data_IF_643617573921
#
_entry.id   IF_643617573921
#
_cell.length_a   1.000
_cell.length_b   1.000
_cell.length_c   1.000
_cell.angle_alpha   90.00
_cell.angle_beta   90.00
_cell.angle_gamma   90.00
#
_symmetry.space_group_name_H-M   'P 1'
#
loop_
_entity.id
_entity.type
_entity.pdbx_description
1 polymer ?
#
# COMPACT_ATOMS: atom_id res chain seq x y z
N UNK A 1 8.32 7.82 5.78
CA UNK A 1 8.56 8.72 4.78
C UNK A 1 7.45 8.65 3.67
N UNK A 2 7.24 7.49 2.88
CA UNK A 2 6.61 7.35 1.99
C UNK A 2 4.86 7.84 2.41
N UNK A 3 4.30 7.09 3.67
CA UNK A 3 3.08 7.58 3.59
C UNK A 3 3.22 8.70 4.64
N UNK A 4 3.67 9.23 5.31
CA UNK A 4 3.56 10.09 5.50
C UNK A 4 4.00 11.58 4.93
N UNK A 5 4.41 11.66 3.39
CA UNK A 5 4.90 12.36 2.16
C UNK A 5 3.02 12.25 1.45
N UNK A 6 2.50 11.03 1.74
CA UNK A 6 1.56 10.99 0.97
C UNK A 6 0.32 11.69 1.91
N UNK A 7 0.33 11.46 3.42
CA UNK A 7 -0.62 12.52 4.48
C UNK A 7 -0.65 14.10 4.01
N UNK A 8 0.81 13.77 4.11
CA UNK A 8 1.05 15.98 3.86
C UNK A 8 0.21 16.20 2.11
N UNK A 9 0.21 15.59 0.91
CA UNK A 9 -0.14 15.92 0.08
C UNK A 9 -1.89 15.69 0.04
N UNK A 10 -2.14 14.43 0.73
CA UNK A 10 -3.81 14.76 1.23
C UNK A 10 -4.33 15.63 1.80
N UNK A 11 -3.83 16.10 2.34
CA UNK A 11 -3.86 17.33 3.58
C UNK A 11 -3.84 18.55 2.77
N UNK A 12 -2.75 18.94 2.11
CA UNK A 12 -2.59 19.90 1.24
C UNK A 12 -3.70 20.33 0.31
N UNK A 13 -4.16 18.99 -0.80
CA UNK A 13 -5.34 19.01 -1.55
C UNK A 13 -7.08 19.15 -0.57
N UNK A 14 -7.34 18.43 0.44
CA UNK A 14 -8.16 19.01 0.42
C UNK A 14 -8.23 20.10 1.24
N UNK A 15 -7.17 20.98 2.00
CA UNK A 15 -7.55 22.37 2.09
C UNK A 15 -7.42 23.02 0.92
N UNK A 16 -6.40 23.01 -0.08
CA UNK A 16 -7.43 23.83 -1.46
C UNK A 16 -8.58 23.54 -1.79
N UNK A 17 -9.22 22.59 -1.35
CA UNK A 17 -10.51 22.43 -2.00
C UNK A 17 -11.51 23.36 -1.24
N UNK A 18 -11.04 22.98 0.05
CA UNK A 18 -11.64 24.36 0.94
C UNK A 18 -11.93 25.62 0.73
N UNK A 19 -10.54 26.14 0.15
CA UNK A 19 -10.36 27.58 -0.58
C UNK A 19 -11.13 27.79 -1.85
N UNK A 20 -11.23 26.60 -2.73
CA UNK A 20 -11.93 26.93 -3.89
C UNK A 20 -13.25 27.08 -3.02
N UNK A 21 -14.22 26.14 -2.43
CA UNK A 21 -15.03 26.66 -2.00
C UNK A 21 -15.54 27.48 -1.13
N UNK A 22 -14.28 28.07 -0.46
CA UNK A 22 -14.61 29.76 -0.03
C UNK A 22 -14.47 30.83 -1.05
N UNK A 23 -14.26 30.95 -2.26
CA UNK A 23 -13.82 31.54 -3.43
C UNK A 23 -15.07 32.36 -4.21
N UNK A 24 -16.08 31.79 -3.73
CA UNK A 24 -17.30 32.73 -3.65
C UNK A 24 -18.45 31.83 -4.71
N UNK A 25 -19.82 32.45 -5.12
CA UNK A 25 -20.60 31.25 -5.70
C UNK A 25 -20.24 31.03 -7.38
N UNK A 26 -19.68 31.68 -7.83
CA UNK A 26 -19.08 31.78 -9.26
C UNK A 26 -17.59 30.37 -9.10
N UNK A 27 -17.22 30.07 -8.60
CA UNK A 27 -15.94 29.27 -7.79
C UNK A 27 -16.57 28.30 -7.09
N UNK A 28 -18.07 28.22 -6.46
CA UNK A 28 -18.57 26.90 -6.02
C UNK A 28 -19.65 26.76 -7.38
N UNK A 29 -20.08 27.02 -7.95
CA UNK A 29 -20.40 26.85 -9.51
C UNK A 29 -19.62 26.37 -10.19
N UNK A 30 -18.37 26.20 -10.81
CA UNK A 30 -17.59 25.75 -11.03
C UNK A 30 -17.33 24.39 -10.71
N UNK A 31 -17.03 24.32 -9.37
CA UNK A 31 -16.85 22.98 -8.96
C UNK A 31 -17.42 22.32 -9.28
N UNK A 32 -18.84 22.42 -9.01
CA UNK A 32 -19.88 21.36 -9.06
C UNK A 32 -20.71 21.19 -10.71
N UNK A 33 -19.89 21.83 -11.59
CA UNK A 33 -20.00 21.54 -13.31
C UNK A 33 -18.66 20.75 -13.22
N UNK A 34 -17.39 20.69 -12.90
CA UNK A 34 -16.04 19.59 -12.83
C UNK A 34 -16.52 18.04 -12.16
N UNK A 35 -17.65 18.41 -10.74
CA UNK A 35 -17.80 17.30 -10.37
C UNK A 35 -19.06 16.19 -11.13
N UNK A 36 -20.14 17.25 -11.98
CA UNK A 36 -20.58 16.35 -12.57
C UNK A 36 -20.45 15.89 -13.65
N UNK A 37 -18.98 16.65 -14.31
CA UNK A 37 -18.64 15.86 -15.52
C UNK A 37 -17.97 14.80 -15.18
N UNK A 38 -17.10 14.55 -14.00
CA UNK A 38 -16.65 13.48 -13.43
C UNK A 38 -17.60 12.40 -13.63
N UNK A 39 -18.58 12.88 -13.21
CA UNK A 39 -19.60 11.27 -13.25
C UNK A 39 -20.38 11.37 -14.18
N UNK A 40 -20.54 12.02 -15.81
CA UNK A 40 -20.35 11.82 -17.33
C UNK A 40 -19.34 11.54 -17.49
N UNK A 41 -18.39 10.95 -16.92
CA UNK A 41 -16.76 10.05 -17.29
C UNK A 41 -17.21 9.06 -17.08
N UNK A 42 -17.87 8.90 -15.48
CA UNK A 42 -18.30 7.44 -15.07
C UNK A 42 -19.23 6.85 -15.53
N UNK A 43 -20.12 7.66 -16.75
CA UNK A 43 -21.19 7.20 -17.63
C UNK A 43 -22.35 7.18 -17.14
N UNK A 44 -22.53 8.38 -16.37
CA UNK A 44 -24.33 9.10 -15.82
C UNK A 44 -24.28 9.99 -17.00
N UNK A 45 -25.65 10.09 -17.27
CA UNK A 45 -26.32 11.11 -18.34
C UNK A 45 -25.97 12.14 -17.28
N UNK A 46 -26.10 13.45 -18.65
CA UNK A 46 -25.69 14.54 -17.79
C UNK A 46 -26.63 15.08 -16.99
N UNK A 47 -28.20 14.99 -17.08
CA UNK A 47 -28.93 15.34 -16.35
C UNK A 47 -29.28 14.78 -14.91
N UNK A 48 -28.48 13.54 -14.84
CA UNK A 48 -28.40 12.31 -13.90
C UNK A 48 -27.07 12.99 -12.90
N UNK A 49 -25.69 13.26 -13.72
CA UNK A 49 -24.56 13.45 -13.37
C UNK A 49 -24.78 15.27 -12.38
N UNK A 50 -25.34 15.66 -12.98
CA UNK A 50 -25.79 17.17 -12.35
C UNK A 50 -26.60 16.93 -11.16
N UNK A 51 -27.41 16.24 -11.13
CA UNK A 51 -28.32 15.51 -9.81
C UNK A 51 -27.60 15.36 -8.69
N UNK A 52 -26.54 14.02 -9.29
CA UNK A 52 -25.60 13.26 -8.26
C UNK A 52 -24.56 14.50 -7.96
N UNK A 53 -24.46 15.15 -8.35
CA UNK A 53 -23.48 16.14 -7.58
C UNK A 53 -23.99 17.25 -6.81
N UNK A 54 -25.20 17.83 -7.15
CA UNK A 54 -25.83 18.62 -6.32
C UNK A 54 -26.08 18.14 -5.01
N UNK A 55 -26.94 16.80 -4.90
CA UNK A 55 -27.13 15.83 -3.83
C UNK A 55 -26.15 15.66 -3.08
N UNK A 56 -24.91 15.39 -3.52
CA UNK A 56 -23.68 14.95 -2.71
C UNK A 56 -22.73 16.39 -2.21
N UNK A 57 -23.09 16.86 -3.00
CA UNK A 57 -21.97 18.64 -2.61
C UNK A 57 -23.17 19.10 -1.83
N UNK A 58 -24.18 19.06 -1.11
CA UNK A 58 -25.54 19.91 -0.69
C UNK A 58 -25.55 18.58 1.01
N UNK A 59 -25.18 17.42 0.78
CA UNK A 59 -25.02 16.61 2.36
C UNK A 59 -23.03 17.03 2.59
N UNK A 60 -22.49 17.10 1.89
CA UNK A 60 -21.01 17.18 2.25
C UNK A 60 -20.19 17.37 1.46
N UNK A 61 -20.17 19.34 0.79
CA UNK A 61 -19.25 19.37 -0.25
C UNK A 61 -17.66 19.03 -0.11
N UNK A 62 -16.78 19.13 0.77
CA UNK A 62 -15.70 18.84 1.22
C UNK A 62 -15.23 17.37 1.07
N UNK A 63 -16.42 16.37 1.42
CA UNK A 63 -16.21 14.97 1.37
C UNK A 63 -16.42 14.62 -0.13
N UNK A 64 -17.83 15.32 -0.62
CA UNK A 64 -18.41 14.66 -2.27
C UNK A 64 -16.82 15.13 -3.23
N UNK A 65 -16.14 16.54 -2.91
CA UNK A 65 -14.69 16.53 -4.04
C UNK A 65 -13.64 15.84 -3.65
N UNK A 66 -13.36 15.81 -2.55
CA UNK A 66 -12.46 14.95 -1.61
C UNK A 66 -12.30 13.49 -2.69
N UNK A 67 -13.37 12.89 -2.17
CA UNK A 67 -13.98 11.44 -2.68
C UNK A 67 -14.05 10.80 -3.91
N UNK A 68 -14.81 12.05 -4.96
CA UNK A 68 -15.09 11.75 -6.09
C UNK A 68 -14.19 12.44 -7.19
N UNK A 69 -13.31 13.67 -6.90
CA UNK A 69 -12.15 14.06 -7.74
C UNK A 69 -10.86 13.94 -7.17
N UNK A 70 -10.69 14.11 -5.90
CA UNK A 70 -9.35 13.53 -5.35
C UNK A 70 -9.24 11.98 -5.05
N UNK A 71 -9.93 11.48 -4.99
CA UNK A 71 -9.61 9.81 -4.39
C UNK A 71 -9.22 9.57 -3.17
N UNK A 72 -9.36 10.06 -2.13
CA UNK A 72 -9.06 10.67 -0.71
C UNK A 72 -10.44 10.42 -0.30
N UNK A 73 -10.56 9.88 0.94
CA UNK A 73 -11.19 9.35 2.04
C UNK A 73 -10.78 9.86 3.26
N UNK A 74 -11.61 10.88 3.07
CA UNK A 74 -11.07 11.80 4.63
C UNK A 74 -11.39 11.39 6.04
N UNK A 75 -12.22 10.17 6.16
CA UNK A 75 -12.27 9.59 7.44
C UNK A 75 -11.14 8.71 7.47
N UNK A 76 -10.45 8.45 6.68
CA UNK A 76 -9.51 7.11 6.03
C UNK A 76 -7.88 7.61 5.78
N UNK A 77 -7.77 9.11 6.12
CA UNK A 77 -6.72 9.72 5.89
C UNK A 77 -5.41 8.68 6.34
N UNK A 78 -4.20 8.75 5.45
CA UNK A 78 -2.72 7.92 4.97
C UNK A 78 -2.34 7.70 6.80
N UNK A 79 -2.29 6.57 7.21
CA UNK A 79 -1.56 6.83 8.73
C UNK A 79 -0.30 5.76 8.70
N UNK A 80 1.18 7.20 9.37
CA UNK A 80 2.44 6.83 8.44
C UNK A 80 2.35 6.08 10.36
N UNK A 81 2.10 6.52 11.29
CA UNK A 81 2.64 5.84 12.38
C UNK A 81 2.00 4.09 12.33
N UNK A 82 0.99 4.03 11.93
CA UNK A 82 0.58 3.00 12.14
C UNK A 82 1.02 1.62 11.03
N UNK A 83 1.22 2.66 9.57
CA UNK A 83 2.11 1.89 8.75
C UNK A 83 2.85 1.60 8.90
N UNK A 84 4.11 2.06 9.76
CA UNK A 84 5.70 2.36 10.01
C UNK A 84 5.74 1.00 10.95
N UNK A 85 4.42 1.09 11.99
CA UNK A 85 5.01 0.13 12.96
C UNK A 85 4.44 -1.16 12.80
N UNK A 86 3.35 -1.52 11.90
CA UNK A 86 3.01 -2.39 11.18
C UNK A 86 3.84 -3.18 10.23
N UNK A 87 4.76 -2.51 9.61
CA UNK A 87 5.83 -2.79 8.42
C UNK A 87 6.99 -2.88 9.41
N UNK A 88 7.49 -2.60 10.66
CA UNK A 88 8.66 -3.35 11.38
C UNK A 88 8.09 -4.38 12.37
N UNK A 89 7.27 -4.57 13.26
CA UNK A 89 6.60 -5.74 13.63
C UNK A 89 6.51 -6.88 12.51
N UNK A 90 6.18 -6.75 11.08
CA UNK A 90 5.97 -7.62 10.24
C UNK A 90 7.24 -8.56 10.02
N UNK A 91 8.42 -7.19 9.89
CA UNK A 91 9.83 -7.54 9.06
C UNK A 91 10.49 -8.43 10.52
N UNK A 92 10.47 -7.53 11.38
CA UNK A 92 10.99 -8.37 12.67
C UNK A 92 10.45 -9.76 13.18
N UNK A 93 8.87 -10.15 12.64
CA UNK A 93 8.48 -11.42 12.57
C UNK A 93 8.83 -12.19 11.79
N UNK A 94 9.14 -11.62 10.32
CA UNK A 94 9.56 -12.92 9.48
C UNK A 94 10.90 -12.90 9.38
N UNK A 95 12.18 -12.04 10.04
CA UNK A 95 12.96 -12.05 9.91
C UNK A 95 13.64 -13.38 11.28
N UNK A 96 12.90 -12.86 12.47
CA UNK A 96 13.36 -13.34 14.07
C UNK A 96 12.84 -15.17 13.40
N UNK A 97 11.56 -15.46 12.72
CA UNK A 97 11.74 -16.66 12.26
C UNK A 97 12.94 -17.83 12.11
N UNK A 98 13.64 -17.60 10.64
CA UNK A 98 14.71 -18.44 10.25
C UNK A 98 15.84 -18.05 11.52
N UNK A 99 16.05 -17.06 12.13
CA UNK A 99 16.86 -16.75 12.78
C UNK A 99 16.91 -17.40 14.42
N UNK A 100 16.15 -17.47 14.62
CA UNK A 100 15.47 -18.38 15.83
C UNK A 100 16.22 -19.64 15.55
N UNK A 101 15.36 -20.39 14.64
CA UNK A 101 15.63 -21.80 14.48
C UNK A 101 17.06 -22.09 13.93
N UNK A 102 17.74 -21.26 13.53
CA UNK A 102 19.52 -21.24 13.84
C UNK A 102 20.18 -21.19 14.88
N UNK A 103 19.55 -20.20 15.94
CA UNK A 103 20.42 -19.60 17.04
C UNK A 103 21.31 -20.62 17.69
N UNK A 104 21.06 -21.93 18.18
CA UNK A 104 21.56 -22.83 18.52
C UNK A 104 22.42 -23.84 17.78
N UNK A 105 22.41 -23.79 16.81
CA UNK A 105 22.97 -24.74 15.68
C UNK A 105 24.35 -24.12 15.58
N UNK A 106 25.18 -25.27 16.19
CA UNK A 106 27.14 -24.71 16.19
C UNK A 106 27.53 -25.44 14.77
N UNK A 107 27.16 -26.41 14.32
CA UNK A 107 27.52 -26.58 13.47
C UNK A 107 27.15 -26.06 11.79
N UNK A 108 27.75 -25.49 11.39
CA UNK A 108 27.70 -24.41 10.09
C UNK A 108 27.05 -25.58 8.87
N UNK A 109 27.16 -26.44 8.74
CA UNK A 109 26.59 -27.07 7.78
C UNK A 109 24.63 -27.31 8.48
N UNK A 110 24.42 -27.99 9.58
CA UNK A 110 22.91 -28.50 10.14
C UNK A 110 22.59 -27.04 9.68
N UNK A 111 23.32 -25.43 10.07
CA UNK A 111 22.89 -23.91 10.45
C UNK A 111 22.54 -23.33 9.18
N UNK A 112 23.35 -23.45 8.14
CA UNK A 112 22.68 -23.46 6.62
C UNK A 112 21.57 -24.04 6.25
N UNK A 113 21.10 -25.36 6.92
CA UNK A 113 20.26 -26.06 6.04
C UNK A 113 18.88 -25.45 7.03
N UNK A 114 19.20 -25.25 7.90
CA UNK A 114 18.16 -25.12 9.04
C UNK A 114 17.63 -23.52 8.54
N UNK A 115 18.36 -22.63 8.32
CA UNK A 115 17.77 -21.11 7.87
C UNK A 115 17.58 -21.36 6.58
N UNK A 116 18.08 -22.68 5.32
CA UNK A 116 17.27 -22.81 4.39
C UNK A 116 15.90 -23.10 4.58
N UNK A 117 15.63 -24.21 4.96
CA UNK A 117 14.44 -24.55 4.93
C UNK A 117 13.73 -23.65 5.81
N UNK A 118 13.89 -22.75 7.03
CA UNK A 118 13.08 -21.92 8.15
C UNK A 118 12.40 -20.78 6.77
N UNK A 119 13.82 -20.61 7.07
CA UNK A 119 13.23 -19.43 5.22
C UNK A 119 12.45 -19.63 4.34
N UNK A 120 12.57 -20.45 3.89
CA UNK A 120 11.88 -21.00 2.66
C UNK A 120 10.79 -21.28 2.63
N UNK A 121 10.39 -21.91 4.33
CA UNK A 121 8.76 -22.04 4.83
C UNK A 121 7.98 -21.14 4.93
N UNK A 122 9.02 -20.06 5.78
CA UNK A 122 8.27 -18.89 5.93
C UNK A 122 7.60 -18.04 4.59
N UNK A 123 8.50 -18.06 3.69
CA UNK A 123 8.25 -17.26 2.53
C UNK A 123 6.88 -18.10 2.00
N UNK A 124 7.00 -19.32 2.04
CA UNK A 124 5.75 -20.14 0.61
C UNK A 124 4.61 -19.40 2.16
N UNK A 125 4.49 -19.54 3.69
CA UNK A 125 3.40 -19.19 4.24
C UNK A 125 3.38 -17.76 4.16
N UNK A 126 4.00 -16.79 4.47
CA UNK A 126 3.65 -15.31 4.33
C UNK A 126 3.33 -15.24 3.14
N UNK A 127 3.52 -16.01 1.69
CA UNK A 127 3.44 -15.00 0.93
C UNK A 127 1.48 -15.64 0.46
N UNK A 128 1.30 -16.53 0.70
CA UNK A 128 -0.29 -17.42 1.05
C UNK A 128 -1.12 -16.69 1.74
N UNK A 129 -0.80 -16.71 2.60
CA UNK A 129 -1.66 -15.78 3.99
C UNK A 129 -1.75 -14.59 2.91
N UNK A 130 -0.40 -13.86 2.26
CA UNK A 130 -0.68 -12.54 1.91
C UNK A 130 -1.60 -12.20 0.85
N UNK A 131 -1.27 -13.39 -0.37
CA UNK A 131 -2.47 -13.83 -1.11
C UNK A 131 -3.80 -13.91 -0.79
N UNK A 132 -4.03 -14.72 -0.06
CA UNK A 132 -5.10 -15.24 0.78
C UNK A 132 -6.08 -13.88 1.34
N UNK A 133 -5.17 -12.69 2.06
CA UNK A 133 -5.83 -11.86 2.56
C UNK A 133 -6.23 -10.61 1.64
N UNK A 134 -5.43 -10.73 0.39
CA UNK A 134 -5.76 -10.13 -0.88
C UNK A 134 -7.06 -10.56 -1.93
N UNK A 135 -7.51 -11.98 -1.65
CA UNK A 135 -8.48 -12.44 -2.13
C UNK A 135 -8.09 -13.79 -3.03
N UNK A 136 -6.82 -13.34 -3.58
CA UNK A 136 -5.72 -14.73 -4.42
C UNK A 136 -5.62 -15.82 -4.21
N UNK A 137 -5.34 -16.78 -4.75
CA UNK A 137 -5.07 -17.70 -4.93
C UNK A 137 -3.51 -18.34 -3.93
N UNK A 138 -4.20 -18.65 -2.39
CA UNK A 138 -2.67 -18.87 -1.88
C UNK A 138 -1.47 -19.53 -2.12
N UNK A 139 -2.12 -20.99 -3.43
CA UNK A 139 -0.22 -21.58 -3.69
C UNK A 139 0.38 -20.48 -4.71
N UNK A 140 -0.19 -19.73 -5.51
CA UNK A 140 0.61 -18.85 -6.51
C UNK A 140 1.10 -17.84 -5.59
N UNK A 141 0.23 -17.53 -4.64
CA UNK A 141 0.66 -16.22 -3.37
C UNK A 141 2.21 -17.03 -2.99
N UNK A 142 2.03 -18.17 -1.98
CA UNK A 142 3.21 -18.50 -1.56
C UNK A 142 4.70 -19.08 -2.45
N UNK A 143 4.32 -19.37 -3.65
CA UNK A 143 4.73 -19.82 -4.75
C UNK A 143 5.79 -18.49 -5.44
N UNK A 144 5.28 -17.39 -5.68
CA UNK A 144 5.69 -16.15 -6.30
C UNK A 144 6.44 -15.93 -5.15
N UNK A 145 6.37 -15.62 -4.16
CA UNK A 145 7.16 -14.83 -2.69
C UNK A 145 8.45 -16.23 -2.77
N UNK A 146 7.95 -17.59 -2.74
CA UNK A 146 9.04 -18.30 -2.41
C UNK A 146 10.30 -18.22 -3.81
N UNK A 147 9.92 -18.11 -5.02
CA UNK A 147 10.60 -17.64 -5.98
C UNK A 147 11.07 -16.48 -6.07
N UNK A 148 10.36 -15.81 -5.79
CA UNK A 148 10.92 -13.92 -5.53
C UNK A 148 12.38 -14.24 -4.89
N UNK A 149 11.86 -14.13 -3.38
CA UNK A 149 12.91 -14.73 -2.33
C UNK A 149 14.05 -15.67 -2.34
N UNK A 150 13.99 -16.29 -3.04
CA UNK A 150 15.14 -17.34 -3.30
C UNK A 150 16.35 -16.56 -4.37
N UNK A 151 15.65 -16.15 -6.10
CA UNK A 151 16.01 -15.20 -6.64
C UNK A 151 16.74 -14.04 -5.88
N UNK A 152 16.21 -13.35 -5.59
CA UNK A 152 17.17 -12.28 -4.27
C UNK A 152 18.09 -12.89 -3.48
N UNK A 153 18.00 -14.16 -2.53
CA UNK A 153 18.93 -14.76 -1.65
C UNK A 153 19.69 -15.34 -2.89
N UNK A 154 19.92 -15.49 -4.24
CA UNK A 154 20.86 -16.11 -5.08
C UNK A 154 21.72 -14.95 -5.77
N UNK A 155 21.11 -13.84 -5.54
CA UNK A 155 21.59 -12.55 -6.12
C UNK A 155 22.37 -12.12 -5.31
N UNK A 156 21.81 -11.55 -4.29
CA UNK A 156 23.02 -11.41 -2.81
C UNK A 156 24.00 -12.10 -2.67
N UNK A 157 23.33 -14.03 -3.03
CA UNK A 157 24.72 -14.55 -2.38
C UNK A 157 26.06 -14.08 -3.84
N UNK A 158 25.38 -14.29 -4.87
CA UNK A 158 26.32 -14.43 -5.94
C UNK A 158 27.46 -13.13 -6.04
N UNK A 159 26.72 -11.83 -5.77
CA UNK A 159 27.29 -10.54 -5.31
C UNK A 159 28.14 -10.53 -3.93
N UNK A 160 27.65 -11.38 -3.09
CA UNK A 160 28.87 -11.75 -1.71
C UNK A 160 29.82 -12.38 -2.73
N UNK A 161 29.48 -13.12 -3.07
CA UNK A 161 30.83 -13.96 -3.57
C UNK A 161 32.12 -13.67 -4.27
N UNK A 162 31.42 -12.60 -5.17
CA UNK A 162 32.08 -11.83 -6.16
C UNK A 162 32.83 -10.84 -5.73
N UNK A 163 32.35 -10.36 -4.54
CA UNK A 163 33.11 -8.70 -3.89
C UNK A 163 34.27 -10.08 -2.84
N UNK A 164 34.13 -11.41 -2.35
CA UNK A 164 33.99 -11.91 -0.71
C UNK A 164 35.43 -12.71 -1.47
N UNK A 165 35.60 -12.92 -3.26
CA UNK A 165 37.09 -13.50 -3.85
C UNK A 165 37.95 -12.20 -3.59
N UNK A 166 38.04 -10.93 -2.93
CA UNK A 166 39.16 -9.87 -3.27
C UNK A 166 39.59 -9.85 -1.82
N UNK A 167 39.64 -10.81 -0.92
CA UNK A 167 40.36 -10.88 0.55
C UNK A 167 40.95 -12.38 0.74
#
# INVERSE_FOLDING_TARGET
ISVASQRDTEQADIEKERQQQANGPEARQHELEELAEIYEQRGLSKPLAHQVAVELTNKDVIRAHARDELGIDIDELANPLQASLASMASFVIGAGIPLLAAAFIHEAKWRLISLSISSTAALIVFGAIGAGLGGANLFMGGLRVMLGGWLALGITYGIGRGFGSAA
#
